data_IF_754973562763
#
_entry.id   IF_754973562763
#
_cell.length_a   1.000
_cell.length_b   1.000
_cell.length_c   1.000
_cell.angle_alpha   90.00
_cell.angle_beta   90.00
_cell.angle_gamma   90.00
#
_symmetry.space_group_name_H-M   'P 1'
#
loop_
_entity.id
_entity.type
_entity.pdbx_description
1 polymer ?
#
# COMPACT_ATOMS: atom_id res chain seq x y z
N UNK A 1 -25.49 12.47 -9.05
CA UNK A 1 -24.43 11.70 -9.03
C UNK A 1 -25.23 11.02 -10.73
N UNK A 2 -24.69 11.38 -11.89
CA UNK A 2 -24.91 11.05 -13.39
C UNK A 2 -24.46 9.89 -13.75
N UNK A 3 -25.08 8.87 -14.24
CA UNK A 3 -23.83 7.77 -14.60
C UNK A 3 -22.77 8.21 -15.31
N UNK A 4 -22.72 8.59 -15.85
CA UNK A 4 -21.86 9.28 -16.37
C UNK A 4 -20.67 9.49 -15.73
N UNK A 5 -20.54 10.55 -14.65
CA UNK A 5 -20.06 11.13 -13.57
C UNK A 5 -19.12 9.81 -12.72
N UNK A 6 -20.09 8.73 -12.42
CA UNK A 6 -19.93 6.95 -12.27
C UNK A 6 -18.98 6.29 -13.23
N UNK A 7 -18.50 6.30 -14.79
CA UNK A 7 -18.20 5.68 -15.07
C UNK A 7 -16.74 6.18 -15.17
N UNK A 8 -16.52 7.91 -15.40
CA UNK A 8 -15.64 8.39 -15.39
C UNK A 8 -14.85 8.20 -13.68
N UNK A 9 -15.30 8.42 -12.58
CA UNK A 9 -14.75 8.32 -11.59
C UNK A 9 -14.44 6.84 -11.43
N UNK A 10 -14.98 5.90 -11.99
CA UNK A 10 -15.03 4.21 -12.20
C UNK A 10 -13.81 4.06 -13.26
N UNK A 11 -12.95 4.66 -13.88
CA UNK A 11 -11.92 4.62 -15.07
C UNK A 11 -10.91 5.11 -14.04
N UNK A 12 -11.29 6.27 -13.70
CA UNK A 12 -10.10 7.31 -12.80
C UNK A 12 -9.52 5.91 -11.80
N UNK A 13 -10.45 5.52 -10.76
CA UNK A 13 -10.06 4.46 -10.03
C UNK A 13 -9.47 3.32 -10.87
N UNK A 14 -9.93 2.54 -11.25
CA UNK A 14 -9.38 1.25 -12.02
C UNK A 14 -7.91 1.85 -12.23
N UNK A 15 -7.74 2.81 -13.36
CA UNK A 15 -6.34 2.85 -13.58
C UNK A 15 -5.33 3.79 -12.86
N UNK A 16 -5.78 4.90 -11.91
CA UNK A 16 -5.09 4.89 -10.81
C UNK A 16 -4.79 4.05 -9.79
N UNK A 17 -5.35 2.91 -9.06
CA UNK A 17 -5.32 2.00 -8.10
C UNK A 17 -4.11 0.84 -8.58
N UNK A 18 -4.28 0.94 -10.12
CA UNK A 18 -2.95 -0.56 -10.32
C UNK A 18 -1.73 0.58 -10.68
N UNK A 19 -1.78 2.07 -10.84
CA UNK A 19 -0.54 2.37 -10.96
C UNK A 19 -0.90 3.27 -9.57
N UNK A 20 0.82 3.37 -9.01
CA UNK A 20 1.56 3.80 -7.75
C UNK A 20 0.84 5.33 -7.58
N UNK A 21 0.21 6.13 -8.10
CA UNK A 21 0.10 7.44 -8.16
C UNK A 21 -1.44 8.00 -6.89
N UNK A 22 -1.96 7.28 -6.55
CA UNK A 22 -2.37 7.41 -5.53
C UNK A 22 -3.90 7.86 -5.86
N UNK A 23 -5.15 6.93 -6.11
CA UNK A 23 -6.00 6.76 -6.58
C UNK A 23 -6.92 7.76 -5.77
N UNK A 24 -7.04 7.81 -4.48
CA UNK A 24 -7.72 8.59 -3.48
C UNK A 24 -7.45 10.15 -3.80
N UNK A 25 -6.70 10.48 -4.04
CA UNK A 25 -6.12 12.24 -4.67
C UNK A 25 -6.27 12.10 -5.95
N UNK A 26 -6.78 11.60 -7.03
CA UNK A 26 -7.06 11.41 -8.11
C UNK A 26 -8.67 11.46 -8.16
N UNK A 27 -9.21 10.44 -7.50
CA UNK A 27 -10.55 10.78 -7.21
C UNK A 27 -11.29 11.79 -6.25
N UNK A 28 -10.35 12.55 -5.68
CA UNK A 28 -10.80 13.87 -5.39
C UNK A 28 -10.70 15.14 -6.25
N UNK A 29 -9.91 15.09 -7.28
CA UNK A 29 -9.54 16.19 -8.03
C UNK A 29 -10.85 16.00 -8.71
N UNK A 30 -10.65 15.14 -9.74
CA UNK A 30 -12.24 13.97 -10.43
C UNK A 30 -13.77 14.68 -9.77
N UNK A 31 -13.89 14.53 -8.44
CA UNK A 31 -14.93 14.80 -7.48
C UNK A 31 -15.09 16.14 -7.60
N UNK A 32 -14.08 16.86 -7.64
CA UNK A 32 -14.05 18.28 -7.57
C UNK A 32 -14.46 19.34 -8.81
N UNK A 33 -13.98 18.81 -9.88
CA UNK A 33 -14.38 18.72 -11.63
C UNK A 33 -15.42 18.72 -11.73
N UNK A 34 -16.00 17.43 -11.57
CA UNK A 34 -17.52 17.48 -11.40
C UNK A 34 -18.27 17.70 -10.60
N UNK A 35 -18.34 18.62 -9.95
CA UNK A 35 -19.10 19.52 -9.03
C UNK A 35 -19.87 18.19 -8.15
N UNK A 36 -19.48 17.41 -7.85
CA UNK A 36 -19.57 15.82 -7.00
C UNK A 36 -19.84 16.15 -5.26
N UNK A 37 -20.93 16.77 -5.02
CA UNK A 37 -20.78 16.97 -3.49
C UNK A 37 -20.31 16.12 -2.08
N UNK A 38 -20.13 16.34 -1.31
CA UNK A 38 -19.14 15.91 -0.26
C UNK A 38 -20.16 15.00 0.87
N UNK A 39 -21.34 14.28 0.24
CA UNK A 39 -21.98 13.78 0.99
C UNK A 39 -21.87 12.14 1.39
N UNK A 40 -22.84 11.54 2.22
CA UNK A 40 -22.79 10.01 2.60
C UNK A 40 -22.65 9.46 1.01
N UNK A 41 -23.86 9.90 0.04
CA UNK A 41 -23.89 8.80 -1.36
C UNK A 41 -22.57 9.00 -1.84
N UNK A 42 -21.69 9.61 -1.72
CA UNK A 42 -19.75 9.66 -2.50
C UNK A 42 -19.78 8.67 -1.56
N UNK A 43 -19.34 8.81 -0.65
CA UNK A 43 -18.92 7.98 0.22
C UNK A 43 -19.13 6.54 -0.14
N UNK A 44 -20.23 6.05 -0.12
CA UNK A 44 -20.71 4.62 -0.35
C UNK A 44 -19.88 4.34 -1.70
N UNK A 45 -20.09 5.60 -2.61
CA UNK A 45 -19.72 4.98 -3.95
C UNK A 45 -18.28 4.56 -3.86
N UNK A 46 -17.67 5.94 -3.31
CA UNK A 46 -15.96 5.38 -3.29
C UNK A 46 -15.23 4.03 -2.78
N UNK A 47 -16.35 3.45 -1.96
CA UNK A 47 -16.17 2.43 -0.97
C UNK A 47 -16.73 1.15 -1.96
N UNK A 48 -17.46 1.45 -2.76
CA UNK A 48 -17.74 0.27 -4.33
C UNK A 48 -16.84 0.14 -4.95
N UNK A 49 -16.09 1.62 -5.37
CA UNK A 49 -15.33 1.51 -6.11
C UNK A 49 -14.07 1.22 -5.84
N UNK A 50 -13.12 1.10 -4.41
CA UNK A 50 -12.42 0.29 -3.81
C UNK A 50 -12.80 -1.17 -3.86
N UNK A 51 -14.27 -1.61 -3.84
CA UNK A 51 -14.16 -2.98 -4.16
C UNK A 51 -14.72 -3.74 -5.30
N UNK A 52 -14.50 -2.82 -6.05
CA UNK A 52 -14.59 -3.40 -7.27
C UNK A 52 -12.89 -3.36 -7.23
N UNK A 53 -11.58 -2.13 -7.14
CA UNK A 53 -10.31 -2.48 -7.83
C UNK A 53 -9.67 -3.59 -7.03
N UNK A 54 -10.54 -4.40 -5.73
CA UNK A 54 -9.73 -5.16 -4.42
C UNK A 54 -10.16 -6.34 -5.67
N UNK A 55 -11.71 -6.52 -5.80
CA UNK A 55 -11.66 -7.56 -6.42
C UNK A 55 -11.02 -7.79 -8.02
N UNK A 56 -10.68 -6.84 -8.73
CA UNK A 56 -9.73 -7.05 -9.67
C UNK A 56 -8.54 -7.32 -9.30
N UNK A 57 -7.26 -6.91 -8.16
CA UNK A 57 -6.65 -7.26 -7.73
C UNK A 57 -6.69 -8.49 -7.32
N UNK A 58 -7.15 -9.50 -6.62
CA UNK A 58 -7.45 -10.32 -6.16
C UNK A 58 -7.71 -11.45 -7.54
N UNK A 59 -8.63 -10.96 -8.13
CA UNK A 59 -8.49 -11.93 -9.44
C UNK A 59 -7.35 -11.93 -10.42
N UNK A 60 -6.49 -10.96 -10.31
CA UNK A 60 -5.24 -10.97 -11.34
C UNK A 60 -3.86 -11.43 -10.28
N UNK A 61 -4.26 -11.44 -8.98
CA UNK A 61 -2.85 -12.06 -7.89
C UNK A 61 -3.70 -13.42 -7.56
N UNK A 62 -4.64 -14.26 -7.45
CA UNK A 62 -5.20 -15.04 -7.39
C UNK A 62 -4.51 -16.45 -6.99
N UNK A 63 -3.67 -16.53 -7.73
CA UNK A 63 -2.44 -17.89 -7.29
C UNK A 63 -1.48 -17.62 -6.60
N UNK A 64 -1.00 -16.47 -6.49
CA UNK A 64 -0.23 -15.58 -5.24
C UNK A 64 -1.25 -15.75 -3.90
N UNK A 65 -2.43 -15.14 -4.06
CA UNK A 65 -3.15 -15.03 -3.05
C UNK A 65 -3.59 -15.90 -2.32
N UNK A 66 -4.01 -17.07 -2.89
CA UNK A 66 -4.06 -18.66 -2.86
C UNK A 66 -2.75 -19.23 -1.97
N UNK A 67 -1.68 -19.36 -2.65
CA UNK A 67 -0.53 -20.03 -2.03
C UNK A 67 -0.20 -18.50 -0.89
N UNK A 68 -0.46 -17.48 -0.56
CA UNK A 68 -0.30 -16.79 0.74
C UNK A 68 -1.47 -17.50 1.45
N UNK A 69 -2.57 -17.91 1.44
CA UNK A 69 -3.92 -18.04 2.27
C UNK A 69 -3.00 -19.71 2.55
N UNK A 70 -2.52 -21.08 1.74
CA UNK A 70 -2.62 -21.79 2.44
C UNK A 70 -0.50 -22.13 3.21
N UNK A 71 0.16 -20.93 2.59
CA UNK A 71 1.12 -20.65 3.83
C UNK A 71 0.91 -20.11 5.20
N UNK A 72 0.00 -19.27 5.36
CA UNK A 72 -0.80 -18.44 6.37
C UNK A 72 -1.17 -20.23 7.76
N UNK A 73 -1.94 -20.78 6.66
CA UNK A 73 -2.42 -21.94 7.51
C UNK A 73 -1.39 -22.93 8.05
N UNK A 74 -0.55 -23.22 7.32
CA UNK A 74 0.40 -24.05 7.61
C UNK A 74 1.72 -24.18 8.24
N UNK A 75 2.06 -22.33 8.08
CA UNK A 75 2.58 -21.69 9.10
C UNK A 75 1.74 -21.63 10.51
N UNK A 76 0.57 -21.19 10.77
CA UNK A 76 -0.24 -21.99 12.15
C UNK A 76 0.14 -22.55 12.90
N UNK A 77 -0.07 -24.23 11.32
CA UNK A 77 -0.01 -25.48 12.08
C UNK A 77 1.40 -25.78 12.56
N UNK A 78 2.56 -25.76 11.64
CA UNK A 78 3.46 -25.32 12.40
C UNK A 78 4.00 -24.86 13.62
N UNK A 79 3.66 -23.71 14.06
CA UNK A 79 3.44 -23.07 15.46
C UNK A 79 3.09 -23.71 16.25
N UNK A 80 1.61 -24.38 16.15
CA UNK A 80 1.04 -25.36 17.34
C UNK A 80 1.63 -26.49 17.67
N UNK A 81 2.58 -27.19 16.29
CA UNK A 81 3.14 -28.20 16.41
C UNK A 81 4.46 -28.07 16.99
N UNK A 82 4.88 -26.74 17.03
CA UNK A 82 6.52 -26.32 17.31
C UNK A 82 7.29 -27.06 16.41
N UNK A 83 7.30 -26.76 15.36
CA UNK A 83 7.95 -27.53 13.90
C UNK A 83 8.58 -26.09 13.46
N UNK A 84 7.86 -25.07 13.73
CA UNK A 84 8.07 -23.33 12.93
C UNK A 84 9.89 -23.10 13.11
N UNK A 85 10.62 -23.10 11.85
CA UNK A 85 11.73 -22.86 11.81
C UNK A 85 12.18 -21.55 11.17
N UNK A 86 12.84 -20.55 11.66
CA UNK A 86 12.85 -19.19 10.82
C UNK A 86 13.76 -19.31 9.83
N UNK A 87 14.52 -20.17 9.77
CA UNK A 87 15.42 -20.47 8.97
C UNK A 87 15.29 -21.11 7.82
N UNK A 88 14.08 -22.05 7.98
CA UNK A 88 13.53 -22.78 6.57
C UNK A 88 12.42 -22.21 6.05
N UNK A 89 12.13 -21.63 6.29
CA UNK A 89 11.34 -20.34 5.39
C UNK A 89 11.31 -20.11 3.99
N UNK A 90 10.53 -20.68 3.16
CA UNK A 90 10.11 -20.56 1.63
C UNK A 90 9.63 -19.00 1.35
N UNK A 91 9.89 -18.58 0.34
CA UNK A 91 9.46 -17.37 0.00
C UNK A 91 8.41 -17.19 0.11
N UNK A 92 6.96 -17.71 -0.16
CA UNK A 92 5.87 -17.21 0.50
C UNK A 92 5.11 -17.10 1.70
N UNK A 93 5.82 -17.99 2.61
CA UNK A 93 6.15 -18.09 4.17
C UNK A 93 6.59 -16.86 4.81
N UNK A 94 8.08 -16.42 4.63
CA UNK A 94 8.54 -15.36 4.46
C UNK A 94 7.52 -13.91 4.33
N UNK A 95 6.92 -13.70 2.92
CA UNK A 95 6.09 -13.00 2.75
C UNK A 95 4.72 -12.53 3.52
N UNK A 96 4.05 -14.13 4.19
CA UNK A 96 3.46 -14.06 5.06
C UNK A 96 3.70 -12.91 6.35
N UNK A 97 4.36 -13.69 6.66
CA UNK A 97 5.50 -13.49 7.84
C UNK A 97 5.92 -11.35 7.77
N UNK A 98 6.41 -11.28 6.46
CA UNK A 98 6.42 -9.57 6.80
C UNK A 98 5.17 -8.49 6.14
N UNK A 99 4.40 -9.49 5.29
CA UNK A 99 3.12 -8.81 5.46
C UNK A 99 2.24 -8.17 6.98
N UNK A 100 2.88 -9.30 7.60
CA UNK A 100 1.83 -9.16 9.03
C UNK A 100 2.78 -8.58 9.80
N UNK A 101 4.20 -8.33 10.04
CA UNK A 101 4.72 -7.11 10.80
C UNK A 101 4.77 -6.15 9.84
N UNK A 102 4.62 -5.95 8.21
CA UNK A 102 4.28 -4.71 7.59
C UNK A 102 2.87 -4.25 8.17
N UNK A 103 2.07 -4.73 9.13
CA UNK A 103 0.56 -4.74 9.18
C UNK A 103 0.66 -3.65 10.91
N UNK A 104 1.35 -4.66 12.01
CA UNK A 104 1.41 -3.71 12.64
C UNK A 104 1.98 -2.53 13.21
N UNK A 105 2.37 -1.45 12.44
CA UNK A 105 2.39 0.11 12.68
C UNK A 105 0.98 0.78 12.16
N UNK A 106 0.29 0.17 11.59
CA UNK A 106 -1.24 0.70 11.18
C UNK A 106 -1.93 0.36 12.90
N UNK A 107 -1.78 -0.10 13.62
CA UNK A 107 -2.03 0.18 15.01
C UNK A 107 -1.73 1.50 15.66
N UNK A 108 -0.91 1.61 15.38
CA UNK A 108 -0.16 3.15 15.86
C UNK A 108 -1.24 4.18 15.68
N UNK A 109 -2.47 3.99 14.44
CA UNK A 109 -3.53 5.14 13.81
C UNK A 109 -4.29 4.86 15.02
N UNK A 110 -4.45 3.49 15.91
CA UNK A 110 -5.74 3.83 16.94
C UNK A 110 -5.37 4.36 18.52
N UNK A 111 -4.10 4.84 18.82
CA UNK A 111 -3.63 4.90 19.58
C UNK A 111 -3.86 6.58 19.87
N UNK A 112 -4.16 6.92 20.87
CA UNK A 112 -4.72 8.04 21.65
C UNK A 112 -3.32 9.18 21.42
N UNK A 113 -3.53 10.49 20.92
CA UNK A 113 -2.64 11.25 21.03
C UNK A 113 -2.30 11.60 22.28
N UNK A 114 -1.33 12.14 23.11
CA UNK A 114 -0.83 11.67 24.42
C UNK A 114 -1.52 13.87 24.61
N UNK A 115 -2.34 13.31 26.11
CA UNK A 115 -2.61 14.74 26.45
C UNK A 115 -3.82 15.52 25.44
N UNK A 116 -4.76 14.09 25.01
CA UNK A 116 -6.06 14.87 24.03
C UNK A 116 -6.69 13.23 23.94
N UNK A 117 -8.20 13.35 24.32
CA UNK A 117 -9.14 12.25 23.29
C UNK A 117 -8.83 11.66 22.06
N UNK A 118 -8.50 12.27 21.27
CA UNK A 118 -8.61 12.28 19.42
C UNK A 118 -7.34 11.27 19.68
N UNK A 119 -7.87 10.30 18.57
CA UNK A 119 -6.96 9.13 18.26
C UNK A 119 -6.35 9.92 16.64
N UNK A 120 -5.19 9.40 16.29
CA UNK A 120 -4.51 9.71 15.80
C UNK A 120 -5.08 9.06 13.95
N UNK A 121 -6.05 8.43 14.33
CA UNK A 121 -7.11 7.85 13.07
C UNK A 121 -7.75 9.96 13.22
N UNK A 122 -8.64 9.90 13.75
CA UNK A 122 -9.58 10.83 13.80
C UNK A 122 -8.37 12.13 13.34
N UNK A 123 -7.46 12.27 13.28
CA UNK A 123 -6.54 13.25 12.73
C UNK A 123 -6.48 13.22 11.03
N UNK A 124 -6.13 12.27 11.12
CA UNK A 124 -6.22 11.70 9.75
C UNK A 124 -7.43 11.90 8.67
N UNK A 125 -8.89 11.26 9.41
CA UNK A 125 -10.25 11.36 9.01
C UNK A 125 -10.60 13.12 8.97
N UNK A 126 -9.95 14.12 9.70
CA UNK A 126 -10.08 15.47 9.81
C UNK A 126 -9.52 16.10 8.70
N UNK A 127 -8.32 15.72 8.15
CA UNK A 127 -7.38 15.87 7.19
C UNK A 127 -7.87 15.30 6.05
N UNK A 128 -8.15 14.93 5.53
CA UNK A 128 -9.23 14.10 4.75
C UNK A 128 -10.64 14.33 4.76
N UNK A 129 -11.35 15.04 5.59
CA UNK A 129 -12.80 16.20 5.08
C UNK A 129 -12.23 17.16 4.99
N UNK A 130 -11.27 17.56 5.19
CA UNK A 130 -10.95 19.09 4.91
C UNK A 130 -10.95 19.56 3.09
N UNK A 131 -11.58 20.06 2.93
CA UNK A 131 -11.57 20.55 1.00
C UNK A 131 -10.56 21.27 0.28
N UNK A 132 -8.98 20.75 1.50
CA UNK A 132 -7.84 21.42 0.60
C UNK A 132 -7.17 20.54 -0.27
N UNK A 133 -7.57 21.48 -1.65
CA UNK A 133 -7.20 20.53 -2.62
C UNK A 133 -5.43 21.20 -2.72
N UNK A 134 -5.07 22.07 -2.17
CA UNK A 134 -3.80 22.24 -1.88
C UNK A 134 -2.55 21.12 -1.37
N UNK A 135 -3.03 20.15 -0.32
CA UNK A 135 -2.90 19.43 0.34
C UNK A 135 -2.97 18.31 0.05
N UNK A 136 -3.75 17.75 -1.19
CA UNK A 136 -4.13 16.59 -2.06
C UNK A 136 -3.09 17.10 -2.64
N UNK A 137 -3.00 17.99 -3.24
CA UNK A 137 -1.67 18.08 -4.60
C UNK A 137 -0.07 18.29 -3.76
N UNK A 138 -0.13 18.65 -2.93
CA UNK A 138 1.39 18.66 -2.34
C UNK A 138 1.68 16.96 -1.96
N UNK A 139 0.37 16.15 -1.64
CA UNK A 139 1.32 15.09 -1.16
C UNK A 139 0.92 14.49 -2.37
N UNK A 140 0.14 14.35 -4.06
CA UNK A 140 0.80 14.14 -5.03
C UNK A 140 1.82 14.35 -5.57
N UNK A 141 2.34 15.35 -5.25
CA UNK A 141 3.85 15.92 -5.88
C UNK A 141 4.90 15.12 -5.18
N UNK A 142 4.93 15.07 -3.26
CA UNK A 142 5.62 13.94 -2.88
C UNK A 142 5.64 12.49 -3.14
N UNK A 143 4.26 11.90 -3.60
CA UNK A 143 4.25 10.69 -4.30
C UNK A 143 5.22 10.19 -5.51
N UNK A 144 5.34 11.73 -6.22
CA UNK A 144 5.88 11.63 -7.51
C UNK A 144 7.21 11.39 -7.07
N UNK A 145 7.56 12.29 -5.55
CA UNK A 145 9.40 12.15 -6.05
C UNK A 145 9.51 11.23 -5.30
N UNK A 146 8.52 10.37 -4.46
CA UNK A 146 9.34 9.19 -3.79
C UNK A 146 9.51 8.38 -4.64
N UNK A 147 8.44 7.93 -5.93
CA UNK A 147 8.32 7.22 -6.86
C UNK A 147 9.56 7.10 -7.74
N UNK A 148 9.68 8.55 -7.90
CA UNK A 148 11.33 8.83 -8.71
C UNK A 148 12.38 8.54 -8.09
N UNK A 149 12.80 8.69 -6.73
CA UNK A 149 14.11 8.28 -6.01
C UNK A 149 13.61 7.33 -6.22
N UNK A 150 12.75 6.35 -5.61
CA UNK A 150 13.06 4.48 -5.75
C UNK A 150 12.98 4.29 -7.17
N UNK A 151 12.61 4.69 -8.18
CA UNK A 151 12.72 4.16 -9.67
C UNK A 151 14.57 4.14 -9.45
N UNK A 152 15.02 5.80 -9.20
CA UNK A 152 16.27 5.93 -9.76
C UNK A 152 17.62 5.15 -8.69
N UNK A 153 17.55 4.87 -7.98
CA UNK A 153 17.81 3.92 -6.80
C UNK A 153 18.22 2.15 -7.27
N UNK A 154 16.83 1.94 -8.02
CA UNK A 154 16.82 0.45 -8.00
C UNK A 154 17.11 0.42 -9.30
N UNK A 155 17.34 1.14 -10.78
CA UNK A 155 17.80 1.20 -11.49
C UNK A 155 19.15 1.42 -11.74
N UNK A 156 19.66 2.20 -10.19
CA UNK A 156 21.75 2.17 -10.31
C UNK A 156 22.00 0.96 -9.53
N UNK A 157 21.02 -0.03 -8.73
CA UNK A 157 21.44 -1.32 -8.10
C UNK A 157 21.23 -2.14 -9.32
N UNK A 158 20.25 -2.10 -10.09
CA UNK A 158 20.38 -3.14 -11.61
C UNK A 158 21.37 -2.83 -12.58
N UNK A 159 21.77 -1.74 -12.69
CA UNK A 159 22.89 -0.75 -13.82
C UNK A 159 24.49 -1.63 -13.24
N UNK A 160 24.52 -1.38 -11.42
CA UNK A 160 25.44 -2.13 -10.74
C UNK A 160 25.83 -3.19 -11.39
N UNK A 161 24.45 -4.06 -10.58
CA UNK A 161 24.80 -5.68 -11.20
C UNK A 161 25.39 -5.57 -12.24
N UNK A 162 24.39 -5.86 -13.46
CA UNK A 162 25.25 -5.93 -14.67
C UNK A 162 26.59 -5.91 -14.63
N UNK A 163 26.83 -4.60 -14.37
CA UNK A 163 28.46 -4.22 -14.54
C UNK A 163 29.28 -4.79 -13.85
N UNK A 164 29.43 -5.45 -12.88
CA UNK A 164 29.79 -6.44 -11.70
C UNK A 164 29.94 -7.79 -11.72
N UNK A 165 28.78 -8.07 -12.56
CA UNK A 165 28.59 -9.52 -13.89
C UNK A 165 29.60 -9.96 -14.42
N UNK A 166 30.26 -8.57 -15.18
CA UNK A 166 31.24 -8.57 -15.88
C UNK A 166 32.73 -9.06 -15.13
N UNK A 167 32.68 -8.33 -13.73
CA UNK A 167 34.05 -7.98 -13.23
C UNK A 167 33.26 -8.69 -11.77
N UNK A 168 34.27 -10.08 -11.10
CA UNK A 168 34.05 -10.65 -9.80
C UNK A 168 34.27 -9.36 -8.82
N UNK A 169 33.36 -8.86 -8.31
CA UNK A 169 33.12 -7.79 -7.49
C UNK A 169 32.10 -7.73 -7.17
N UNK A 170 31.84 -7.86 -5.46
CA UNK A 170 30.69 -7.12 -4.54
C UNK A 170 29.68 -6.30 -4.91
N UNK A 171 28.95 -6.88 -6.10
CA UNK A 171 28.07 -5.83 -6.33
C UNK A 171 26.70 -6.49 -5.33
N UNK A 172 25.72 -5.22 -5.35
CA UNK A 172 24.29 -5.42 -4.33
C UNK A 172 23.48 -5.88 -4.96
N UNK A 173 23.58 -6.88 -5.28
CA UNK A 173 22.57 -7.89 -6.19
C UNK A 173 21.02 -7.19 -5.08
N UNK A 174 19.88 -6.60 -6.06
CA UNK A 174 18.11 -6.91 -5.88
C UNK A 174 17.97 -8.03 -5.26
N UNK A 175 17.66 -7.92 -4.06
CA UNK A 175 16.90 -8.88 -3.04
C UNK A 175 15.06 -9.30 -3.55
N UNK A 176 15.09 -10.76 -3.39
CA UNK A 176 13.69 -11.02 -3.85
C UNK A 176 13.06 -10.60 -2.71
N UNK A 177 13.98 -11.25 -0.96
CA UNK A 177 13.39 -11.57 -0.12
C UNK A 177 12.69 -10.11 0.98
N UNK A 178 11.57 -9.32 1.57
CA UNK A 178 11.87 -8.66 2.24
C UNK A 178 12.38 -9.22 4.06
N UNK A 179 12.80 -8.31 4.25
CA UNK A 179 13.81 -8.49 5.75
C UNK A 179 12.39 -7.69 6.89
N UNK A 180 12.80 -8.11 8.09
CA UNK A 180 11.83 -7.49 9.57
C UNK A 180 12.36 -5.67 9.37
N UNK A 181 13.05 -5.68 9.40
CA UNK A 181 13.36 -4.29 9.15
C UNK A 181 12.71 -3.29 7.60
N UNK A 182 12.76 -4.05 6.31
CA UNK A 182 12.02 -3.34 4.98
C UNK A 182 10.92 -3.68 5.77
N UNK A 183 10.07 -4.81 6.25
CA UNK A 183 8.89 -4.83 6.40
C UNK A 183 8.23 -3.62 7.28
N UNK A 184 8.85 -3.16 8.20
CA UNK A 184 8.66 -2.20 9.56
C UNK A 184 8.67 -0.96 8.92
N UNK A 185 9.68 -0.53 7.95
CA UNK A 185 10.00 0.79 7.02
C UNK A 185 8.77 0.66 5.88
N UNK A 186 8.29 0.14 5.73
CA UNK A 186 6.82 -0.35 4.43
C UNK A 186 5.97 0.17 5.32
N UNK A 187 5.43 -0.55 6.68
CA UNK A 187 4.32 -0.39 7.50
C UNK A 187 4.64 0.90 8.32
N UNK A 188 5.36 1.68 8.73
CA UNK A 188 5.39 2.98 8.88
C UNK A 188 5.48 4.14 7.68
N UNK A 189 5.58 3.69 6.52
CA UNK A 189 5.25 4.34 5.35
C UNK A 189 3.79 4.82 5.53
N UNK A 190 3.19 3.27 5.38
CA UNK A 190 1.72 3.36 5.74
C UNK A 190 1.03 4.29 6.47
N UNK A 191 1.74 4.56 7.68
CA UNK A 191 0.98 5.32 8.79
C UNK A 191 1.09 6.46 7.84
N UNK A 192 2.03 7.03 7.37
CA UNK A 192 2.22 8.68 6.70
C UNK A 192 1.43 8.56 5.68
N UNK A 193 1.56 7.84 4.97
CA UNK A 193 0.16 7.62 3.51
C UNK A 193 -0.98 7.66 4.41
N UNK A 194 -1.24 7.10 5.50
CA UNK A 194 -2.77 7.11 6.04
C UNK A 194 -3.31 8.42 6.35
N UNK A 195 -2.51 8.99 7.27
CA UNK A 195 -2.57 10.84 7.72
C UNK A 195 -2.51 11.54 6.69
N UNK A 196 -1.79 11.42 5.52
CA UNK A 196 -1.91 12.38 4.32
C UNK A 196 -2.55 12.53 3.73
N UNK A 197 -4.20 12.94 3.41
CA UNK A 197 -5.03 13.04 2.41
C UNK A 197 -4.06 13.03 0.58
N UNK A 198 -4.05 12.46 -0.09
CA UNK A 198 -3.99 12.12 -1.98
C UNK A 198 -2.29 11.67 -1.27
N UNK A 199 -1.76 11.29 -0.63
CA UNK A 199 -0.45 10.52 -0.51
C UNK A 199 -0.65 8.86 -0.76
N UNK A 200 0.26 8.51 -1.90
CA UNK A 200 -0.02 7.34 -2.77
C UNK A 200 0.14 6.23 -1.77
N UNK A 201 -0.65 5.51 -0.95
CA UNK A 201 -0.19 4.24 -0.52
C UNK A 201 0.73 3.51 -1.20
N UNK A 202 0.14 2.86 -1.66
CA UNK A 202 1.16 1.86 -2.81
C UNK A 202 2.34 2.89 -3.42
N UNK A 203 2.50 3.61 -3.87
CA UNK A 203 3.62 4.76 -4.46
C UNK A 203 4.55 4.57 -3.50
N UNK A 204 3.83 4.60 -2.22
CA UNK A 204 5.07 5.13 -0.78
C UNK A 204 5.86 3.84 -0.75
N UNK A 205 4.90 2.74 -0.46
CA UNK A 205 5.11 1.20 -0.03
C UNK A 205 6.37 1.09 -1.22
N UNK A 206 5.65 1.26 -2.32
CA UNK A 206 6.50 0.29 -3.69
C UNK A 206 8.32 1.03 -3.42
N UNK A 207 8.00 2.58 -3.48
CA UNK A 207 9.06 3.43 -3.39
C UNK A 207 10.37 3.01 -2.54
N UNK A 208 9.63 2.52 -1.03
CA UNK A 208 10.70 2.18 -0.05
C UNK A 208 11.01 0.82 0.03
N UNK A 209 10.14 -0.07 -0.73
CA UNK A 209 11.00 -1.37 -1.04
C UNK A 209 11.93 -1.00 -2.26
N UNK A 210 12.07 -0.36 -3.00
CA UNK A 210 12.94 -0.07 -4.43
C UNK A 210 13.87 0.47 -3.50
N UNK A 211 14.02 1.50 -2.55
CA UNK A 211 15.09 2.01 -1.89
C UNK A 211 15.81 1.31 -1.40
N UNK A 212 15.32 -0.12 -0.73
CA UNK A 212 15.80 -0.83 0.24
C UNK A 212 16.37 -2.06 -0.55
N UNK A 213 16.22 -1.41 -2.14
CA UNK A 213 16.84 -2.52 -3.13
C UNK A 213 16.43 -3.99 -3.21
N UNK A 214 14.54 -4.08 -3.37
CA UNK A 214 13.58 -5.27 -2.98
C UNK A 214 14.00 -5.00 -4.70
N UNK A 215 13.72 -6.12 -5.23
CA UNK A 215 13.55 -6.05 -7.30
C UNK A 215 12.27 -5.72 -7.28
N UNK A 216 11.78 -4.70 -8.64
CA UNK A 216 10.65 -4.23 -8.61
C UNK A 216 9.62 -4.87 -8.43
N UNK A 217 9.45 -6.12 -9.54
CA UNK A 217 8.35 -7.74 -8.96
C UNK A 217 8.07 -7.51 -7.80
N UNK A 218 8.93 -7.81 -7.22
CA UNK A 218 8.94 -8.59 -5.52
C UNK A 218 8.19 -7.25 -4.65
N UNK A 219 8.55 -5.86 -5.14
CA UNK A 219 8.56 -4.40 -3.59
C UNK A 219 6.63 -4.56 -4.80
N UNK A 220 6.37 -5.00 -6.01
CA UNK A 220 4.87 -4.68 -6.38
C UNK A 220 3.89 -5.77 -5.58
N UNK A 221 4.54 -7.13 -5.89
CA UNK A 221 3.69 -8.25 -5.04
C UNK A 221 3.47 -8.19 -3.85
N UNK A 222 4.44 -7.69 -3.07
CA UNK A 222 4.05 -6.91 -1.49
C UNK A 222 2.94 -6.40 -1.27
N UNK A 223 3.37 -4.68 -2.23
CA UNK A 223 2.69 -3.82 -2.00
C UNK A 223 1.41 -3.68 -2.63
N UNK A 224 0.83 -4.50 -3.75
CA UNK A 224 -0.10 -4.99 -4.01
C UNK A 224 -1.79 -6.06 -3.39
N UNK A 225 -0.85 -7.23 -2.51
CA UNK A 225 -1.40 -8.33 -1.82
C UNK A 225 -1.58 -7.08 -0.37
N UNK A 226 -0.62 -6.11 0.16
CA UNK A 226 -0.44 -5.52 1.68
C UNK A 226 -1.66 -4.51 1.53
N UNK A 227 -1.95 -4.20 0.08
CA UNK A 227 -3.10 -3.12 0.04
C UNK A 227 -4.60 -3.67 -0.43
N UNK A 228 -4.03 -5.03 -0.72
CA UNK A 228 -5.69 -5.78 -0.17
C UNK A 228 -5.99 -6.06 0.92
N UNK A 229 -4.94 -6.66 1.50
CA UNK A 229 -5.61 -6.88 2.94
C UNK A 229 -5.79 -5.36 3.64
N UNK A 230 -5.39 -4.25 3.79
CA UNK A 230 -6.01 -3.22 4.06
C UNK A 230 -7.55 -2.63 4.01
N UNK A 231 -7.36 -3.04 2.49
CA UNK A 231 -9.02 -2.85 2.20
C UNK A 231 -10.29 -3.60 2.37
N UNK A 232 -9.56 -4.76 2.55
CA UNK A 232 -10.41 -5.59 3.36
C UNK A 232 -11.14 -5.51 5.33
N UNK A 233 -10.14 -4.56 5.57
CA UNK A 233 -9.98 -4.22 7.17
C UNK A 233 -10.88 -2.56 6.90
N UNK A 234 -10.21 -1.76 6.29
CA UNK A 234 -11.23 0.06 6.33
C UNK A 234 -12.72 -0.15 6.23
N UNK A 235 -13.38 -1.06 5.21
CA UNK A 235 -14.77 -0.95 4.95
C UNK A 235 -15.15 -1.04 6.82
N UNK A 236 -15.11 -1.62 7.41
CA UNK A 236 -16.11 -1.61 8.94
C UNK A 236 -15.57 -0.37 9.35
N UNK A 237 -14.86 0.12 9.38
CA UNK A 237 -13.58 1.69 9.91
C UNK A 237 -15.04 2.56 10.01
N UNK A 238 -15.48 2.99 8.60
CA UNK A 238 -16.47 4.27 8.11
C UNK A 238 -17.64 4.46 8.59
N UNK A 239 -18.26 2.92 9.61
CA UNK A 239 -19.34 3.00 10.45
C UNK A 239 -19.62 3.28 11.74
N UNK A 240 -18.40 3.89 12.21
CA UNK A 240 -18.69 4.49 13.46
C UNK A 240 -18.47 6.27 13.69
N UNK A 241 -20.22 6.25 13.32
CA UNK A 241 -20.60 7.67 14.01
C UNK A 241 -21.50 7.27 15.30
#
# INVERSE_FOLDING_TARGET
>A
MSILDAIIQGVVQGLTEFLPVSSSGHLAITQHILGAGTGESNLFFNVMLHVGTLVAVVAFYHKLVWDLIKEFFLMLKDIFTGKFKWSKMNYNRNLVVMLIIGLIPLFLLFLPILGTDMKLKDLADRLSASPVLIVTACSLILTSVLLTIGIIRNRKSVASTHKHLATKSNAKATRDNFNVVDAILVGVTQVCAALLPGLSRSGSTLSVGEMRGISKQKALDYTFVLLSLIHISEPTRRRGI
#
